data_IF_806039475798
#
_entry.id   IF_806039475798
#
_cell.length_a   1.000
_cell.length_b   1.000
_cell.length_c   1.000
_cell.angle_alpha   90.00
_cell.angle_beta   90.00
_cell.angle_gamma   90.00
#
_symmetry.space_group_name_H-M   'P 1'
#
loop_
_entity.id
_entity.type
_entity.pdbx_description
1 polymer ?
#
# COMPACT_ATOMS: atom_id res chain seq x y z
N UNK A 1 -23.11 0.05 -7.44
CA UNK A 1 -23.63 -0.49 -7.77
C UNK A 1 -25.25 -0.59 -8.42
N UNK A 2 -26.14 -0.05 -7.78
CA UNK A 2 -27.42 -0.54 -7.37
C UNK A 2 -28.69 0.47 -8.31
N UNK A 3 -27.54 1.49 -9.08
CA UNK A 3 -28.31 2.36 -10.24
C UNK A 3 -27.93 2.05 -11.48
N UNK A 4 -27.44 1.58 -12.19
CA UNK A 4 -26.39 1.34 -13.65
C UNK A 4 -25.63 0.18 -13.80
N UNK A 5 -25.83 -0.98 -12.94
CA UNK A 5 -24.93 -1.85 -13.19
C UNK A 5 -23.39 -1.65 -13.17
N UNK A 6 -22.91 -2.71 -13.19
CA UNK A 6 -21.59 -3.20 -13.60
C UNK A 6 -20.89 -2.64 -15.11
N UNK A 7 -21.44 -2.82 -16.49
CA UNK A 7 -21.13 -2.71 -17.35
C UNK A 7 -21.13 -0.89 -17.62
N UNK A 8 -21.62 -0.08 -17.70
CA UNK A 8 -20.94 1.67 -17.61
C UNK A 8 -19.53 1.78 -17.33
N UNK A 9 -19.22 0.97 -15.73
CA UNK A 9 -18.21 1.51 -14.98
C UNK A 9 -17.00 0.97 -15.68
N UNK A 10 -17.41 -0.63 -16.36
CA UNK A 10 -16.05 -0.64 -17.55
C UNK A 10 -15.61 0.33 -18.78
N UNK A 11 -16.91 0.58 -19.40
CA UNK A 11 -16.60 1.81 -20.61
C UNK A 11 -15.77 2.84 -19.87
N UNK A 12 -16.45 3.55 -18.75
CA UNK A 12 -15.81 4.51 -18.34
C UNK A 12 -13.84 4.21 -17.95
N UNK A 13 -13.91 3.41 -17.00
CA UNK A 13 -12.70 2.85 -16.82
C UNK A 13 -11.79 2.72 -18.32
N UNK A 14 -11.89 2.37 -19.02
CA UNK A 14 -11.54 1.93 -20.33
C UNK A 14 -10.71 3.49 -21.48
N UNK A 15 -12.03 4.17 -21.22
CA UNK A 15 -12.26 5.14 -21.94
C UNK A 15 -10.73 6.00 -21.12
N UNK A 16 -10.96 5.88 -19.41
CA UNK A 16 -10.05 6.58 -19.18
C UNK A 16 -8.43 6.09 -19.13
N UNK A 17 -8.76 4.72 -19.01
CA UNK A 17 -7.41 4.11 -19.84
C UNK A 17 -6.91 4.91 -21.18
N UNK A 18 -7.27 4.59 -22.14
CA UNK A 18 -7.02 4.91 -23.23
C UNK A 18 -6.76 6.47 -23.35
N UNK A 19 -7.05 7.09 -22.49
CA UNK A 19 -6.94 8.97 -22.37
C UNK A 19 -5.00 8.75 -21.83
N UNK A 20 -5.07 8.14 -20.53
CA UNK A 20 -3.87 7.75 -20.42
C UNK A 20 -2.75 7.58 -21.14
N UNK A 21 -3.34 5.96 -22.11
CA UNK A 21 -2.46 5.74 -23.18
C UNK A 21 -1.66 6.64 -23.95
N UNK A 22 -2.59 7.59 -24.67
CA UNK A 22 -2.33 8.43 -25.80
C UNK A 22 -0.97 9.53 -25.22
N UNK A 23 -1.83 9.81 -23.76
CA UNK A 23 -0.87 11.06 -23.30
C UNK A 23 0.44 10.61 -22.96
N UNK A 24 0.46 9.26 -22.29
CA UNK A 24 1.76 8.38 -22.39
C UNK A 24 2.52 8.59 -23.63
N UNK A 25 2.14 7.96 -24.28
CA UNK A 25 2.66 8.12 -26.09
C UNK A 25 3.02 9.14 -26.66
N UNK A 26 2.58 10.01 -26.48
CA UNK A 26 2.77 11.43 -27.04
C UNK A 26 3.67 12.28 -26.46
N UNK A 27 3.70 12.29 -24.52
CA UNK A 27 4.30 13.36 -24.13
C UNK A 27 5.71 12.63 -23.29
N UNK A 28 5.40 11.52 -23.33
CA UNK A 28 6.71 10.97 -22.25
C UNK A 28 7.89 10.37 -23.32
N UNK A 29 9.07 11.52 -23.43
CA UNK A 29 10.34 11.18 -24.12
C UNK A 29 11.50 10.62 -22.92
N UNK A 30 11.17 9.29 -23.02
CA UNK A 30 12.49 8.43 -22.53
C UNK A 30 14.20 9.36 -22.99
N UNK A 31 14.78 9.32 -22.04
CA UNK A 31 15.64 9.07 -21.83
C UNK A 31 16.86 8.27 -21.63
N UNK A 32 16.59 7.18 -22.13
CA UNK A 32 17.06 5.75 -22.79
C UNK A 32 18.17 5.90 -22.48
N UNK A 33 19.28 5.59 -21.65
CA UNK A 33 21.03 5.10 -21.70
C UNK A 33 20.73 4.27 -21.58
N UNK A 34 21.14 3.38 -22.67
CA UNK A 34 21.51 1.64 -22.82
C UNK A 34 22.83 1.22 -21.28
N UNK A 35 22.45 0.54 -20.66
CA UNK A 35 23.26 0.03 -19.82
C UNK A 35 23.50 -1.20 -20.59
N UNK A 36 24.98 -1.59 -21.05
CA UNK A 36 25.60 -2.40 -21.72
C UNK A 36 25.30 -3.74 -21.04
N UNK A 37 24.78 -5.36 -21.62
CA UNK A 37 24.13 -6.19 -20.90
C UNK A 37 25.48 -6.75 -20.17
N UNK A 38 26.93 -6.61 -20.65
CA UNK A 38 27.82 -7.12 -20.01
C UNK A 38 28.17 -6.21 -18.41
N UNK A 39 27.54 -5.63 -18.22
CA UNK A 39 27.62 -4.67 -16.55
C UNK A 39 25.97 -4.94 -15.99
N UNK A 40 25.52 -5.78 -16.47
CA UNK A 40 24.02 -5.97 -15.67
C UNK A 40 24.61 -7.42 -14.76
N UNK A 41 24.85 -6.18 -13.25
CA UNK A 41 24.99 -7.11 -12.30
C UNK A 41 24.32 -8.49 -11.88
N UNK A 42 24.98 -9.95 -11.80
CA UNK A 42 23.80 -10.50 -11.09
C UNK A 42 23.34 -10.38 -9.72
N UNK A 43 22.40 -11.49 -9.94
CA UNK A 43 21.46 -11.16 -8.45
C UNK A 43 22.09 -11.40 -6.80
N UNK A 44 23.62 -12.01 -7.22
CA UNK A 44 24.16 -12.03 -5.98
C UNK A 44 24.93 -10.45 -5.87
N UNK A 45 25.31 -10.17 -6.88
CA UNK A 45 26.31 -8.95 -6.84
C UNK A 45 25.04 -7.93 -6.67
N UNK A 46 24.25 -7.43 -7.07
CA UNK A 46 22.97 -6.62 -6.78
C UNK A 46 23.46 -6.26 -5.18
N UNK A 47 23.15 -7.61 -4.35
CA UNK A 47 22.80 -7.88 -3.16
C UNK A 47 24.29 -7.27 -1.97
N UNK A 48 25.88 -7.67 -2.67
CA UNK A 48 26.31 -7.29 -2.40
C UNK A 48 27.12 -5.80 -2.76
N UNK A 49 26.21 -5.13 -3.96
CA UNK A 49 26.42 -4.28 -4.23
C UNK A 49 25.97 -2.76 -2.59
N UNK A 50 25.14 -3.48 -2.36
CA UNK A 50 24.37 -2.52 -1.07
C UNK A 50 24.98 -2.21 0.23
N UNK A 51 25.01 -1.17 -0.16
CA UNK A 51 25.53 -0.81 1.60
C UNK A 51 25.54 -1.38 2.91
N UNK A 52 23.92 -1.90 2.71
CA UNK A 52 23.49 -2.40 4.07
C UNK A 52 21.99 -3.90 3.53
N UNK A 53 22.55 -4.65 3.24
CA UNK A 53 21.94 -5.89 2.68
C UNK A 53 20.89 -6.17 3.77
N UNK A 54 21.27 -6.26 4.86
CA UNK A 54 20.57 -6.99 5.65
C UNK A 54 19.24 -5.92 6.33
N UNK A 55 19.44 -4.29 5.90
CA UNK A 55 18.83 -3.79 5.67
C UNK A 55 17.79 -3.78 4.62
N UNK A 56 18.34 -3.58 3.90
CA UNK A 56 17.21 -4.00 2.61
C UNK A 56 16.52 -5.31 2.70
N UNK A 57 16.73 -6.55 2.79
CA UNK A 57 16.17 -7.39 2.98
C UNK A 57 15.06 -7.53 4.51
N UNK A 58 15.32 -6.46 5.35
CA UNK A 58 14.07 -6.34 6.40
C UNK A 58 13.27 -5.20 5.62
N UNK A 59 13.29 -4.35 4.91
CA UNK A 59 12.53 -3.68 4.19
C UNK A 59 11.43 -4.09 3.61
N UNK A 60 12.02 -5.18 3.05
CA UNK A 60 11.01 -5.86 1.84
C UNK A 60 10.41 -6.94 2.90
N UNK A 61 10.67 -7.51 3.70
CA UNK A 61 10.13 -8.25 4.97
C UNK A 61 8.83 -6.95 5.59
N UNK A 62 8.99 -6.19 5.79
CA UNK A 62 8.49 -4.97 6.28
C UNK A 62 7.71 -4.51 5.27
N UNK A 63 7.74 -4.30 4.27
CA UNK A 63 6.60 -4.10 2.74
C UNK A 63 5.51 -5.12 2.60
N UNK A 64 6.28 -6.42 3.11
CA UNK A 64 5.08 -7.46 2.67
C UNK A 64 4.20 -7.76 4.03
N UNK A 65 4.80 -7.52 5.02
CA UNK A 65 3.85 -7.41 6.47
C UNK A 65 2.95 -6.37 6.23
N UNK A 66 3.49 -5.09 5.95
CA UNK A 66 2.25 -4.19 5.83
C UNK A 66 0.93 -4.98 4.75
N UNK A 67 1.47 -5.12 3.46
CA UNK A 67 0.68 -5.62 2.67
C UNK A 67 -0.10 -6.80 3.50
N UNK A 68 0.88 -7.92 3.95
CA UNK A 68 -0.29 -8.82 4.51
C UNK A 68 -1.90 -8.27 5.46
N UNK A 69 -1.14 -7.21 6.53
CA UNK A 69 -1.83 -6.51 7.13
C UNK A 69 -2.83 -5.99 6.35
N UNK A 70 -2.80 -5.30 5.65
CA UNK A 70 -3.57 -4.04 4.64
C UNK A 70 -4.46 -5.16 3.90
N UNK A 71 -3.92 -6.21 3.24
CA UNK A 71 -5.05 -7.30 2.26
C UNK A 71 -6.02 -8.03 3.06
N UNK A 72 -5.32 -8.16 4.30
CA UNK A 72 -6.54 -8.90 5.64
C UNK A 72 -7.50 -8.47 5.43
N UNK A 73 -7.82 -7.11 5.98
CA UNK A 73 -8.49 -5.99 6.34
C UNK A 73 -9.61 -6.77 5.64
N UNK A 74 -9.51 -6.49 3.64
CA UNK A 74 -10.93 -5.81 2.94
C UNK A 74 -11.77 -7.14 3.46
N UNK A 75 -11.90 -8.57 3.71
CA UNK A 75 -12.69 -9.75 3.35
C UNK A 75 -13.35 -9.50 5.15
N UNK A 76 -12.26 -9.41 6.06
CA UNK A 76 -12.65 -9.01 7.46
C UNK A 76 -14.13 -7.58 7.36
N UNK A 77 -13.69 -7.00 6.33
CA UNK A 77 -14.39 -5.60 6.70
C UNK A 77 -15.82 -6.00 6.01
N UNK A 78 -15.86 -6.37 5.37
CA UNK A 78 -16.77 -6.72 4.33
C UNK A 78 -17.92 -7.87 5.15
N UNK A 79 -17.43 -8.56 6.16
CA UNK A 79 -18.23 -9.72 7.00
C UNK A 79 -18.52 -8.89 8.72
N UNK A 80 -17.64 -8.13 8.69
CA UNK A 80 -17.85 -7.06 10.00
C UNK A 80 -18.81 -5.89 9.65
N UNK A 81 -18.77 -5.49 9.12
CA UNK A 81 -19.93 -4.29 8.43
C UNK A 81 -21.18 -5.23 8.33
N UNK A 82 -21.23 -6.31 7.70
CA UNK A 82 -22.71 -7.05 7.68
C UNK A 82 -23.07 -7.00 9.35
N UNK A 83 -22.34 -7.35 10.23
CA UNK A 83 -22.62 -8.36 11.91
C UNK A 83 -23.12 -6.75 12.17
N UNK A 84 -22.26 -5.72 11.99
CA UNK A 84 -22.72 -4.35 12.51
C UNK A 84 -24.06 -4.04 12.12
N UNK A 85 -24.01 -3.64 10.62
CA UNK A 85 -25.56 -2.65 10.07
C UNK A 85 -26.58 -3.71 10.23
N UNK A 86 -26.63 -4.43 10.42
CA UNK A 86 -27.85 -5.47 10.27
C UNK A 86 -28.30 -5.76 8.75
N UNK A 87 -29.57 -6.41 8.38
CA UNK A 87 -29.92 -6.28 7.03
C UNK A 87 -30.81 -5.15 6.75
N UNK A 88 -29.92 -4.17 6.23
CA UNK A 88 -29.81 -2.57 5.94
C UNK A 88 -30.05 -2.25 4.68
N UNK A 89 -31.09 -1.75 4.19
CA UNK A 89 -30.81 -1.36 2.52
C UNK A 89 -29.99 -0.91 1.94
N UNK A 90 -28.65 -0.33 2.75
CA UNK A 90 -27.63 0.65 2.48
C UNK A 90 -26.48 0.03 3.04
N UNK A 91 -26.38 -1.34 3.08
CA UNK A 91 -25.11 -1.98 3.35
C UNK A 91 -23.89 -1.89 2.53
N UNK A 92 -24.10 -1.84 1.28
CA UNK A 92 -23.12 -1.77 0.56
C UNK A 92 -22.56 -0.22 0.19
N UNK A 93 -23.46 0.50 0.36
CA UNK A 93 -23.04 1.99 0.41
C UNK A 93 -22.02 2.54 1.68
N UNK A 94 -22.85 2.07 2.83
CA UNK A 94 -21.68 2.16 4.20
C UNK A 94 -20.23 1.17 4.06
N UNK A 95 -20.39 0.18 3.38
CA UNK A 95 -19.08 -0.40 3.26
C UNK A 95 -18.59 0.12 2.42
N UNK A 96 -18.91 0.97 1.06
CA UNK A 96 -17.78 1.39 0.02
C UNK A 96 -17.64 2.79 1.15
N UNK A 97 -18.15 3.68 1.76
CA UNK A 97 -17.80 4.60 2.56
C UNK A 97 -16.71 4.28 3.02
N UNK A 98 -16.74 3.09 4.01
CA UNK A 98 -15.51 2.64 5.34
C UNK A 98 -14.40 2.39 4.39
N UNK A 99 -14.56 1.47 3.37
CA UNK A 99 -13.49 1.01 2.48
C UNK A 99 -12.57 2.36 2.14
N UNK A 100 -13.24 2.84 1.49
CA UNK A 100 -12.91 4.61 1.11
C UNK A 100 -11.95 5.22 1.64
N UNK A 101 -12.47 5.64 3.03
CA UNK A 101 -12.09 6.35 4.42
C UNK A 101 -10.03 6.23 4.45
N UNK A 102 -9.78 4.95 4.51
CA UNK A 102 -8.38 4.81 4.64
C UNK A 102 -7.34 5.78 3.44
N UNK A 103 -8.15 5.22 2.14
CA UNK A 103 -7.23 5.60 0.71
C UNK A 103 -7.94 7.43 0.92
N UNK A 104 -8.30 8.21 1.81
CA UNK A 104 -8.75 9.21 1.32
C UNK A 104 -7.60 10.18 2.76
N UNK A 105 -7.78 9.98 3.52
CA UNK A 105 -6.98 9.86 5.31
C UNK A 105 -5.21 9.51 4.42
N UNK A 106 -4.63 8.58 3.79
CA UNK A 106 -3.46 8.36 3.33
C UNK A 106 -2.95 9.44 2.33
N UNK A 107 -3.86 10.07 1.71
CA UNK A 107 -3.86 10.72 0.40
C UNK A 107 -3.75 12.40 1.09
N UNK A 108 -4.44 12.81 2.46
CA UNK A 108 -4.36 13.84 2.94
C UNK A 108 -2.82 13.76 4.15
N UNK A 109 -2.84 12.58 4.53
CA UNK A 109 -1.37 12.52 5.40
C UNK A 109 -0.09 12.36 4.71
N UNK A 110 0.03 11.72 3.38
CA UNK A 110 1.11 11.51 2.81
C UNK A 110 2.18 12.48 2.59
N UNK A 111 1.31 13.91 2.39
CA UNK A 111 2.54 14.77 2.08
C UNK A 111 3.26 15.61 3.47
N UNK A 112 2.15 15.51 4.01
CA UNK A 112 2.58 16.11 5.76
C UNK A 112 3.86 15.15 6.54
N UNK A 113 3.13 14.01 6.70
CA UNK A 113 3.81 12.69 7.29
C UNK A 113 4.75 12.55 6.50
N UNK A 114 4.96 12.27 5.43
CA UNK A 114 6.31 12.44 4.29
C UNK A 114 7.23 13.18 4.37
N UNK A 115 7.28 14.50 4.56
CA UNK A 115 7.59 16.06 4.93
C UNK A 115 8.04 15.86 6.52
N UNK A 116 7.46 15.36 7.45
CA UNK A 116 7.90 15.02 8.65
C UNK A 116 9.26 13.88 9.13
N UNK A 117 8.81 13.10 8.01
CA UNK A 117 9.72 11.74 7.80
C UNK A 117 11.39 12.17 7.41
N UNK A 118 11.05 12.87 6.17
CA UNK A 118 12.27 13.68 5.25
C UNK A 118 13.44 14.38 6.65
N UNK A 119 11.90 14.60 7.72
CA UNK A 119 13.11 16.14 8.68
C UNK A 119 13.55 15.18 10.05
N UNK A 120 13.10 14.01 10.25
CA UNK A 120 12.92 13.38 11.31
C UNK A 120 14.35 12.22 11.32
N UNK A 121 13.96 12.10 9.80
CA UNK A 121 14.74 10.51 9.28
C UNK A 121 13.40 9.52 8.90
N UNK A 122 13.64 8.86 8.15
CA UNK A 122 13.01 7.76 6.91
C UNK A 122 12.83 6.20 8.46
N UNK A 123 13.86 5.95 8.73
CA UNK A 123 13.71 5.09 9.74
C UNK A 123 12.91 5.62 10.83
N UNK A 124 12.92 6.06 11.61
CA UNK A 124 12.14 6.90 12.86
C UNK A 124 10.76 7.04 12.79
N UNK A 125 10.30 7.50 11.32
CA UNK A 125 8.98 7.86 11.08
C UNK A 125 8.48 6.21 10.75
N UNK A 126 9.14 5.37 10.34
CA UNK A 126 8.77 4.39 9.83
C UNK A 126 8.67 3.09 10.72
N UNK A 127 9.58 3.50 12.01
CA UNK A 127 9.13 2.53 13.33
C UNK A 127 8.31 3.18 14.13
N UNK A 128 7.63 4.43 14.11
CA UNK A 128 6.98 5.42 14.61
C UNK A 128 5.15 5.04 14.49
N UNK A 129 5.53 4.92 13.10
CA UNK A 129 4.40 4.37 12.29
C UNK A 129 3.65 3.63 12.27
N UNK A 130 4.73 2.06 12.02
CA UNK A 130 4.20 1.13 12.39
C UNK A 130 3.96 0.64 13.92
N UNK A 131 4.23 1.15 14.57
CA UNK A 131 4.29 1.09 16.61
C UNK A 131 1.94 1.68 16.46
N UNK A 132 2.10 3.17 15.86
CA UNK A 132 0.97 3.90 16.20
C UNK A 132 0.06 2.87 15.24
N UNK A 133 0.19 2.47 14.29
CA UNK A 133 -0.49 0.70 13.01
C UNK A 133 -0.71 0.25 14.02
N UNK A 134 -0.29 -0.62 14.81
CA UNK A 134 -0.14 -1.81 16.12
C UNK A 134 -1.31 -1.18 16.99
N UNK A 135 -0.84 -0.23 17.82
CA UNK A 135 -1.85 0.73 18.79
C UNK A 135 -3.34 0.76 18.71
N UNK A 136 -3.12 1.62 17.11
CA UNK A 136 -4.63 1.50 16.46
C UNK A 136 -5.20 0.26 16.19
N UNK A 137 -4.77 -1.15 15.83
CA UNK A 137 -5.34 -2.13 15.43
C UNK A 137 -6.07 -3.26 16.95
N UNK A 138 -5.79 -2.63 18.17
CA UNK A 138 -6.05 -3.00 19.09
C UNK A 138 -7.20 -2.38 19.66
N UNK A 139 -7.60 -1.40 19.51
CA UNK A 139 -8.91 -1.01 19.91
C UNK A 139 -9.86 -1.30 18.69
N UNK A 140 -9.61 -1.18 17.51
CA UNK A 140 -9.91 -1.51 16.41
C UNK A 140 -11.28 -3.12 16.26
N UNK A 141 -10.33 -4.37 17.33
CA UNK A 141 -11.04 -5.23 17.90
C UNK A 141 -11.94 -5.14 18.79
N UNK A 142 -12.20 -3.94 19.47
CA UNK A 142 -13.39 -4.08 20.54
C UNK A 142 -14.37 -2.65 19.88
N UNK A 143 -14.86 -2.91 18.90
CA UNK A 143 -15.97 -1.73 18.06
C UNK A 143 -17.08 -2.30 17.94
N UNK A 144 -18.10 -1.39 18.48
CA UNK A 144 -19.43 -1.55 18.49
C UNK A 144 -20.46 -1.33 17.24
N UNK A 145 -19.44 0.09 16.71
CA UNK A 145 -20.22 0.90 15.69
C UNK A 145 -19.29 1.42 14.29
N UNK A 146 -20.28 1.31 13.11
CA UNK A 146 -19.73 1.22 12.11
C UNK A 146 -18.58 2.41 11.72
N UNK A 147 -19.59 3.69 13.01
CA UNK A 147 -18.67 4.99 12.62
C UNK A 147 -17.43 4.47 13.64
N UNK A 148 -16.89 4.38 14.54
CA UNK A 148 -16.14 4.06 15.50
C UNK A 148 -14.79 3.02 14.52
N UNK A 149 -15.45 2.38 13.81
CA UNK A 149 -14.60 1.49 12.81
C UNK A 149 -14.03 2.28 11.50
N UNK A 150 -14.87 3.61 11.15
CA UNK A 150 -14.24 4.48 10.24
C UNK A 150 -13.60 5.38 10.55
N UNK A 151 -13.25 5.72 11.76
CA UNK A 151 -12.49 6.64 12.76
C UNK A 151 -11.30 5.92 12.99
N UNK A 152 -11.49 4.60 13.53
CA UNK A 152 -9.80 4.11 13.30
C UNK A 152 -9.02 3.85 12.25
N UNK A 153 -10.07 3.33 11.01
CA UNK A 153 -9.31 3.21 9.68
C UNK A 153 -8.95 4.52 9.20
N UNK A 154 -9.69 5.56 9.37
CA UNK A 154 -9.05 6.72 8.83
C UNK A 154 -7.88 7.08 9.82
N UNK A 155 -7.21 7.10 10.71
CA UNK A 155 -5.94 6.80 11.82
C UNK A 155 -5.12 6.13 11.18
N UNK A 156 -5.33 4.63 11.26
CA UNK A 156 -4.75 3.56 10.34
C UNK A 156 -4.46 3.98 8.67
N UNK A 157 -5.12 4.58 7.97
CA UNK A 157 -4.57 5.29 6.64
C UNK A 157 -3.71 6.02 6.52
N UNK A 158 -4.24 7.83 7.53
CA UNK A 158 -3.36 8.29 7.54
C UNK A 158 -1.82 7.85 8.08
N UNK A 159 -1.82 6.67 8.94
CA UNK A 159 0.05 6.10 9.25
C UNK A 159 0.13 5.52 7.82
N UNK A 160 -0.17 4.29 7.36
CA UNK A 160 -0.06 3.88 6.47
C UNK A 160 0.31 4.78 5.04
N UNK A 161 -0.28 6.10 5.05
CA UNK A 161 0.15 6.81 3.92
C UNK A 161 1.50 7.42 4.15
N UNK A 162 2.22 7.17 5.26
CA UNK A 162 3.74 7.39 5.29
C UNK A 162 4.94 6.17 5.51
N UNK A 163 3.83 4.96 5.41
CA UNK A 163 4.89 3.96 5.80
C UNK A 163 5.61 3.45 4.06
N UNK A 164 4.50 3.38 3.36
CA UNK A 164 5.08 3.27 2.06
C UNK A 164 6.38 4.16 0.96
N UNK A 165 6.21 5.59 1.35
CA UNK A 165 7.07 6.37 1.33
C UNK A 165 8.46 6.56 1.54
N UNK A 166 8.50 5.92 3.06
CA UNK A 166 9.61 6.09 4.30
C UNK A 166 10.26 4.44 3.54
N UNK A 167 9.57 3.40 2.95
CA UNK A 167 10.56 2.47 2.99
C UNK A 167 10.76 2.84 1.53
N UNK A 168 11.02 3.16 0.46
CA UNK A 168 11.08 3.56 -0.67
C UNK A 168 12.05 4.48 -0.18
N UNK A 169 12.08 5.13 0.28
CA UNK A 169 13.52 6.22 0.59
C UNK A 169 14.60 5.54 1.49
N UNK A 170 14.15 4.78 1.84
CA UNK A 170 15.50 4.34 3.07
C UNK A 170 15.95 2.97 1.78
N UNK A 171 15.15 2.31 0.81
CA UNK A 171 15.42 1.68 -0.10
C UNK A 171 17.01 2.46 -1.26
N UNK A 172 16.29 3.88 -1.76
CA UNK A 172 16.52 4.81 -2.38
C UNK A 172 18.31 4.93 -1.88
N UNK A 173 18.17 4.95 -0.25
CA UNK A 173 19.43 5.78 0.35
C UNK A 173 20.36 4.50 0.83
N UNK A 174 19.83 3.04 0.78
CA UNK A 174 21.03 2.15 0.76
C UNK A 174 21.10 1.29 -0.64
N UNK A 175 20.92 1.82 -1.75
CA UNK A 175 21.16 1.52 -3.20
C UNK A 175 22.09 2.89 -4.04
N UNK A 176 22.53 1.82 -4.58
CA UNK A 176 23.21 2.86 -6.15
C UNK A 176 22.57 2.86 -7.73
N UNK A 177 22.07 3.98 -7.70
CA UNK A 177 20.92 4.24 -8.61
C UNK A 177 21.21 2.85 -9.98
N UNK A 178 22.19 2.90 -10.32
CA UNK A 178 22.76 1.07 -11.24
C UNK A 178 21.52 0.25 -10.80
N UNK A 179 21.42 -0.30 -9.73
CA UNK A 179 20.88 -1.48 -9.00
C UNK A 179 19.06 -1.24 -8.06
N UNK A 180 18.77 0.11 -8.38
CA UNK A 180 17.94 0.79 -8.16
C UNK A 180 16.22 0.68 -8.50
N UNK A 181 16.71 0.13 -9.68
CA UNK A 181 15.35 -0.64 -10.36
C UNK A 181 15.31 -1.67 -9.70
N UNK A 182 16.03 -2.60 -9.76
CA UNK A 182 16.07 -3.94 -9.78
C UNK A 182 15.79 -4.22 -8.00
N UNK A 183 16.08 -3.20 -7.16
CA UNK A 183 15.56 -3.56 -5.84
C UNK A 183 14.53 -3.14 -5.82
N UNK A 184 13.57 -1.90 -6.29
CA UNK A 184 12.11 -1.42 -6.31
C UNK A 184 11.44 -2.65 -6.98
N UNK A 185 12.36 -3.39 -8.09
CA UNK A 185 11.42 -4.64 -8.31
C UNK A 185 10.91 -5.78 -7.61
N UNK A 186 12.40 -5.95 -7.09
CA UNK A 186 12.44 -7.06 -5.33
C UNK A 186 11.12 -6.26 -4.56
N UNK A 187 11.22 -5.43 -4.09
CA UNK A 187 10.17 -5.02 -3.14
C UNK A 187 8.79 -5.04 -3.83
N UNK A 188 8.76 -4.90 -5.08
CA UNK A 188 7.50 -4.83 -5.64
C UNK A 188 7.21 -6.76 -5.61
N UNK A 189 7.61 -7.08 -5.87
CA UNK A 189 7.45 -8.80 -5.99
C UNK A 189 6.92 -9.25 -4.62
N UNK A 190 7.62 -8.54 -3.21
CA UNK A 190 7.60 -8.69 -1.52
C UNK A 190 6.14 -8.27 -1.24
N UNK A 191 5.62 -7.27 -2.14
CA UNK A 191 4.63 -6.32 -2.09
C UNK A 191 3.35 -7.05 -2.75
N UNK A 192 3.33 -8.20 -3.81
CA UNK A 192 2.78 -8.54 -4.35
C UNK A 192 2.26 -9.88 -3.67
N UNK A 193 3.69 -10.51 -3.39
CA UNK A 193 3.24 -11.50 -2.28
C UNK A 193 2.33 -11.56 -1.24
N UNK A 194 2.76 -10.13 -0.51
CA UNK A 194 1.91 -10.22 0.33
C UNK A 194 0.15 -9.61 0.14
N UNK A 195 -0.38 -8.93 -0.53
CA UNK A 195 -1.32 -8.86 -1.22
C UNK A 195 -2.02 -9.97 -1.70
N UNK A 196 -1.43 -11.03 -2.25
CA UNK A 196 -2.40 -11.93 -2.62
C UNK A 196 -2.59 -13.17 -0.95
N UNK A 197 -1.67 -13.41 -0.19
CA UNK A 197 -1.74 -13.77 0.88
C UNK A 197 -2.47 -13.02 2.21
N UNK A 198 -2.24 -11.88 2.13
CA UNK A 198 -2.78 -10.84 3.28
C UNK A 198 -4.95 -11.36 3.11
N UNK A 199 -5.78 -11.49 2.26
CA UNK A 199 -6.68 -12.21 1.86
C UNK A 199 -6.95 -13.49 2.46
N UNK A 200 -5.94 -14.14 1.90
CA UNK A 200 -5.99 -15.58 2.99
C UNK A 200 -5.99 -15.86 3.99
N UNK A 201 -5.16 -14.81 4.20
CA UNK A 201 -5.09 -15.07 6.19
C UNK A 201 -6.34 -14.59 6.69
N UNK A 202 -6.87 -13.27 6.20
CA UNK A 202 -7.67 -12.43 6.66
C UNK A 202 -8.87 -13.49 6.63
N UNK A 203 -9.00 -14.02 5.34
CA UNK A 203 -10.02 -15.26 5.33
C UNK A 203 -10.36 -16.43 6.35
N UNK A 204 -9.13 -17.11 6.31
CA UNK A 204 -9.05 -18.23 7.20
C UNK A 204 -8.81 -17.86 8.49
N UNK A 205 -8.84 -16.53 9.29
CA UNK A 205 -8.83 -16.19 10.67
C UNK A 205 -10.79 -15.92 10.59
N UNK A 206 -11.33 -15.31 9.89
CA UNK A 206 -13.07 -15.29 9.44
C UNK A 206 -13.76 -16.79 9.17
N UNK A 207 -13.05 -17.25 8.73
CA UNK A 207 -13.85 -18.63 8.52
C UNK A 207 -14.11 -19.44 10.18
#
# INVERSE_FOLDING_TARGET
ADLYGLRPVFYITAAVLFVCFVLTLLYVKEQFTPVQKRDMLHAKQVFASLKNPKLVLSLFVTTMIIQIATGSIAPILTLYVRDLAGATHNLAFISGLIASVPGVAALMSAPRLGKLGDRIGPERILVFMLIVSVLLLIPMAFVQTPWQLGALRFLLGAADGALLPAVQTLLIYNCTNQVAGRIFSYNQSFRDVGNVSGPLFGAAVSA
#
